data_IF_280810792006
#
_entry.id   IF_280810792006
#
_cell.length_a   1.000
_cell.length_b   1.000
_cell.length_c   1.000
_cell.angle_alpha   90.00
_cell.angle_beta   90.00
_cell.angle_gamma   90.00
#
_symmetry.space_group_name_H-M   'P 1'
#
loop_
_entity.id
_entity.type
_entity.pdbx_description
1 polymer ?
#
# COMPACT_ATOMS: atom_id res chain seq x y z
N UNK A 1 0.14 -2.42 -3.07
CA UNK A 1 0.23 -1.04 -4.13
C UNK A 1 -0.45 -1.33 -5.06
N UNK A 2 -1.39 -0.38 -4.94
CA UNK A 2 -2.39 -0.38 -6.52
C UNK A 2 -2.29 0.26 -7.22
N UNK A 3 -2.44 -0.04 -8.78
CA UNK A 3 -1.32 1.01 -9.74
C UNK A 3 -3.08 1.07 -10.86
N UNK A 4 -3.91 0.09 -10.49
CA UNK A 4 -5.26 0.23 -11.45
C UNK A 4 -6.32 0.23 -10.65
N UNK A 5 -7.16 1.44 -11.18
CA UNK A 5 -8.55 1.61 -10.78
C UNK A 5 -9.53 0.72 -10.78
N UNK A 6 -9.67 -0.48 -10.21
CA UNK A 6 -11.06 -1.25 -10.90
C UNK A 6 -12.58 -0.59 -10.26
N UNK A 7 -12.66 0.16 -9.50
CA UNK A 7 -13.91 0.80 -9.23
C UNK A 7 -14.38 2.01 -9.92
N UNK A 8 -15.69 2.09 -10.76
CA UNK A 8 -15.99 2.64 -12.63
C UNK A 8 -16.93 3.53 -11.35
N UNK A 9 -16.16 4.43 -10.40
CA UNK A 9 -17.03 5.35 -9.71
C UNK A 9 -16.11 6.82 -8.87
N UNK A 10 -16.86 7.77 -8.58
CA UNK A 10 -15.85 8.57 -7.60
C UNK A 10 -15.19 8.03 -6.92
N UNK A 11 -13.42 7.88 -6.75
CA UNK A 11 -12.53 7.23 -5.88
C UNK A 11 -12.09 8.58 -5.19
N UNK A 12 -12.56 8.39 -3.86
CA UNK A 12 -11.62 9.56 -2.86
C UNK A 12 -10.22 9.41 -2.73
N UNK A 13 -9.26 8.93 -3.88
CA UNK A 13 -8.29 8.72 -4.10
C UNK A 13 -7.83 8.42 -5.69
N UNK A 14 -6.38 9.23 -6.34
CA UNK A 14 -5.93 8.88 -7.63
C UNK A 14 -5.06 7.52 -6.86
N UNK A 15 -4.58 6.67 -8.41
CA UNK A 15 -3.95 5.43 -8.36
C UNK A 15 -2.90 5.86 -9.28
N UNK A 16 -1.67 5.66 -9.15
CA UNK A 16 -1.31 4.57 -7.45
C UNK A 16 -1.33 4.55 -6.78
N UNK A 17 -1.80 3.67 -5.80
CA UNK A 17 -2.10 3.99 -4.47
C UNK A 17 -1.36 2.99 -3.30
N UNK A 18 -0.89 3.33 -2.28
CA UNK A 18 -0.05 2.39 -1.66
C UNK A 18 -0.93 2.52 -0.14
N UNK A 19 -1.96 1.52 0.16
CA UNK A 19 -2.31 1.15 1.37
C UNK A 19 -1.99 0.14 2.16
N UNK A 20 -2.42 0.29 3.29
CA UNK A 20 -2.44 -1.12 4.68
C UNK A 20 -3.67 -1.38 4.89
N UNK A 21 -3.94 -3.01 5.03
CA UNK A 21 -4.91 -3.76 5.57
C UNK A 21 -4.67 -4.20 6.54
N UNK A 22 -5.01 -4.45 7.40
CA UNK A 22 -4.95 -5.51 8.93
C UNK A 22 -5.36 -6.48 8.98
N UNK A 23 -5.67 -7.76 8.83
CA UNK A 23 -6.38 -9.01 8.89
C UNK A 23 -6.45 -10.06 9.96
N UNK A 24 -7.50 -10.14 10.54
CA UNK A 24 -7.52 -11.84 11.51
C UNK A 24 -8.10 -12.91 11.14
N UNK A 25 -8.30 -13.41 9.83
CA UNK A 25 -8.93 -14.09 8.66
C UNK A 25 -10.10 -14.00 8.19
N UNK A 26 -11.27 -12.69 8.86
CA UNK A 26 -11.86 -13.00 8.61
C UNK A 26 -12.82 -11.67 7.42
N UNK A 27 -11.86 -10.91 7.13
CA UNK A 27 -11.69 -9.63 5.89
C UNK A 27 -11.29 -10.76 4.99
N UNK A 28 -12.08 -9.96 4.20
CA UNK A 28 -11.85 -10.33 2.39
C UNK A 28 -11.44 -8.96 1.84
N UNK A 29 -10.55 -9.19 0.75
CA UNK A 29 -9.96 -8.01 0.03
C UNK A 29 -10.54 -8.11 -1.34
N UNK A 30 -11.91 -6.82 -0.90
CA UNK A 30 -12.77 -6.61 -2.33
C UNK A 30 -12.07 -6.17 -3.46
N UNK A 31 -11.73 -6.69 -4.00
CA UNK A 31 -10.78 -6.51 -5.35
C UNK A 31 -11.69 -5.30 -5.90
N UNK A 32 -13.02 -5.21 -6.54
CA UNK A 32 -13.54 -4.35 -7.45
C UNK A 32 -13.84 -3.18 -6.71
N UNK A 33 -13.68 -2.94 -5.42
CA UNK A 33 -13.84 -1.34 -5.00
C UNK A 33 -11.87 -1.28 -4.37
N UNK A 34 -11.20 -1.68 -4.53
CA UNK A 34 -10.00 -1.17 -4.51
C UNK A 34 -9.64 -2.01 -3.09
N UNK A 35 -9.78 -2.32 -2.46
CA UNK A 35 -9.87 -2.65 -1.04
C UNK A 35 -10.35 -1.48 0.08
N UNK A 36 -11.22 -0.43 -0.65
CA UNK A 36 -11.49 0.84 0.15
C UNK A 36 -12.15 0.26 1.50
N UNK A 37 -13.45 -0.41 1.54
CA UNK A 37 -13.45 -0.71 2.71
C UNK A 37 -12.73 -1.25 3.95
N UNK A 38 -11.61 -1.55 3.80
CA UNK A 38 -10.78 -2.51 4.90
C UNK A 38 -9.19 -2.09 4.76
N UNK A 39 -9.63 -0.78 4.66
CA UNK A 39 -8.18 0.18 4.73
C UNK A 39 -7.87 0.63 5.81
N UNK A 40 -7.09 0.62 6.37
CA UNK A 40 -6.72 1.39 7.97
C UNK A 40 -5.81 2.69 7.63
N UNK A 41 -5.00 2.70 6.74
CA UNK A 41 -4.26 3.87 5.89
C UNK A 41 -3.77 3.69 4.70
N UNK A 42 -3.84 5.18 3.52
CA UNK A 42 -3.06 4.94 2.47
C UNK A 42 -2.48 6.37 1.95
N UNK A 43 -2.08 6.12 0.99
CA UNK A 43 -1.71 7.95 0.19
C UNK A 43 -1.44 7.26 -1.30
N UNK A 44 -1.50 8.48 -2.01
CA UNK A 44 -1.37 8.67 -3.63
C UNK A 44 0.21 8.45 -3.38
N UNK A 45 0.52 7.52 -4.14
CA UNK A 45 2.42 7.44 -4.90
C UNK A 45 2.41 7.28 -6.05
N UNK A 46 2.50 8.28 -7.19
CA UNK A 46 2.98 7.92 -8.74
C UNK A 46 4.45 7.12 -8.73
N UNK A 47 4.79 5.90 -8.48
CA UNK A 47 6.11 5.22 -8.12
C UNK A 47 6.31 4.33 -9.73
N UNK A 48 4.91 4.29 -10.53
CA UNK A 48 5.27 3.65 -11.89
C UNK A 48 5.64 4.53 -13.12
N UNK A 49 6.70 3.65 -13.82
CA UNK A 49 7.28 4.46 -14.78
C UNK A 49 8.52 5.90 -14.86
N UNK A 50 9.12 5.30 -13.62
CA UNK A 50 10.55 6.22 -13.35
C UNK A 50 11.78 5.63 -13.75
N UNK A 51 12.45 6.25 -14.06
CA UNK A 51 13.35 6.50 -14.49
C UNK A 51 15.00 6.00 -13.90
N UNK A 52 14.04 6.29 -11.78
CA UNK A 52 14.94 6.05 -10.54
C UNK A 52 14.79 4.48 -10.11
N UNK A 53 15.83 4.08 -9.42
CA UNK A 53 14.90 3.19 -8.31
C UNK A 53 13.92 3.78 -7.63
N UNK A 54 12.86 2.77 -7.28
CA UNK A 54 11.55 3.05 -6.12
C UNK A 54 11.60 2.74 -5.22
N UNK A 55 11.85 3.01 -3.98
CA UNK A 55 12.27 2.25 -2.36
C UNK A 55 10.80 2.70 -1.95
N UNK A 56 10.37 1.24 -1.01
CA UNK A 56 9.55 1.53 -0.35
C UNK A 56 10.00 1.06 1.34
N UNK A 57 10.14 1.64 2.49
CA UNK A 57 10.45 1.24 3.95
C UNK A 57 9.34 0.82 4.55
N UNK A 58 9.32 -0.11 5.11
CA UNK A 58 7.64 -0.21 5.96
C UNK A 58 8.13 -0.57 7.18
N UNK A 59 8.11 -0.03 8.44
CA UNK A 59 7.96 -0.01 9.95
C UNK A 59 6.74 -0.50 10.63
N UNK A 60 7.38 -1.41 11.13
CA UNK A 60 6.36 -1.44 12.77
C UNK A 60 6.95 -1.48 13.88
N UNK A 61 6.37 -0.82 14.91
CA UNK A 61 7.57 0.04 15.82
C UNK A 61 6.33 0.66 17.24
N UNK A 62 5.95 0.07 18.03
CA UNK A 62 5.35 0.25 19.73
C UNK A 62 3.82 0.45 18.86
N UNK A 63 3.37 -0.89 18.65
CA UNK A 63 1.95 -0.71 17.98
C UNK A 63 1.29 0.28 16.84
N UNK A 64 2.94 0.95 16.07
CA UNK A 64 2.52 1.68 14.66
C UNK A 64 3.32 1.36 13.82
N UNK A 65 2.76 1.42 12.68
CA UNK A 65 2.77 0.88 11.49
C UNK A 65 3.16 2.61 10.24
N UNK A 66 3.97 2.59 10.42
CA UNK A 66 4.47 3.61 9.10
C UNK A 66 5.26 3.39 8.15
N UNK A 67 4.59 3.94 6.51
CA UNK A 67 4.96 3.44 5.29
C UNK A 67 5.79 5.23 4.88
N UNK A 68 6.97 4.73 4.86
CA UNK A 68 7.22 5.68 3.50
C UNK A 68 8.58 4.97 2.42
N UNK A 69 8.37 5.90 1.42
CA UNK A 69 8.54 5.97 -0.10
C UNK A 69 10.16 7.02 -0.56
N UNK A 70 10.79 6.49 -1.62
CA UNK A 70 12.08 7.64 -2.24
C UNK A 70 11.61 7.32 -3.28
N UNK A 71 11.07 7.48 -4.26
CA UNK A 71 10.52 7.40 -5.55
C UNK A 71 10.76 8.72 -6.65
N UNK A 72 12.28 9.35 -5.86
CA UNK A 72 12.95 10.20 -6.64
C UNK A 72 13.56 10.17 -7.20
N UNK A 73 14.48 8.59 -6.45
CA UNK A 73 15.75 8.56 -6.33
C UNK A 73 16.96 8.94 -6.01
N UNK A 74 16.60 9.94 -4.55
CA UNK A 74 17.25 11.07 -4.09
C UNK A 74 17.70 10.57 -2.80
N UNK A 75 17.43 9.83 -2.35
CA UNK A 75 17.40 8.78 -1.16
C UNK A 75 17.23 9.36 0.25
N UNK A 76 16.14 9.97 -0.13
CA UNK A 76 15.27 10.56 1.22
C UNK A 76 13.62 10.07 0.84
N UNK A 77 13.39 9.45 2.20
CA UNK A 77 12.22 9.00 2.64
C UNK A 77 11.49 10.06 2.66
N UNK A 78 10.16 9.95 1.96
CA UNK A 78 9.23 10.67 2.67
C UNK A 78 8.07 10.14 2.76
N UNK A 79 7.58 10.24 4.22
CA UNK A 79 6.28 9.40 4.66
C UNK A 79 4.79 9.06 4.13
N UNK A 80 4.36 8.39 3.51
CA UNK A 80 3.30 7.38 2.79
C UNK A 80 1.96 8.20 3.75
N UNK A 81 1.64 7.34 4.74
CA UNK A 81 1.31 7.35 6.00
C UNK A 81 1.67 6.91 7.42
N UNK A 82 1.31 6.93 8.33
CA UNK A 82 1.37 6.18 9.28
C UNK A 82 -0.26 5.73 10.32
N UNK A 83 0.02 4.77 10.32
CA UNK A 83 -1.23 4.02 11.65
C UNK A 83 -1.10 3.77 12.86
N UNK A 84 -1.88 4.11 13.24
CA UNK A 84 -1.20 3.82 15.23
C UNK A 84 -2.48 2.31 15.50
N UNK A 85 -2.24 2.61 16.89
CA UNK A 85 -3.21 1.24 17.21
C UNK A 85 -3.02 -0.08 16.34
N UNK A 86 -1.79 -0.97 15.65
CA UNK A 86 -1.82 -1.65 14.93
C UNK A 86 -1.47 -3.14 15.13
N UNK A 87 -1.65 -3.48 16.04
CA UNK A 87 -1.36 -4.97 16.85
C UNK A 87 -0.73 -6.02 15.87
N UNK A 88 -0.02 -6.49 15.39
CA UNK A 88 0.41 -7.81 14.88
C UNK A 88 1.37 -8.98 16.11
N UNK A 89 1.31 -9.89 16.10
CA UNK A 89 1.74 -10.84 16.76
C UNK A 89 3.11 -11.08 15.85
N UNK A 90 4.15 -12.10 17.07
CA UNK A 90 5.08 -12.31 16.44
C UNK A 90 4.82 -13.71 15.36
N UNK A 91 6.26 -14.02 14.94
CA UNK A 91 6.51 -15.09 14.38
C UNK A 91 5.60 -15.19 13.13
N UNK A 92 5.26 -14.04 12.28
CA UNK A 92 4.85 -14.26 11.50
C UNK A 92 5.73 -14.26 9.76
N UNK A 93 5.44 -13.96 8.73
CA UNK A 93 6.50 -13.82 7.64
C UNK A 93 6.33 -12.94 6.81
N UNK A 94 7.75 -12.73 6.44
CA UNK A 94 7.67 -11.67 5.41
C UNK A 94 7.48 -11.78 4.04
N UNK A 95 6.58 -11.84 3.25
CA UNK A 95 6.54 -11.97 1.73
C UNK A 95 6.13 -10.91 0.31
N UNK A 96 6.34 -11.07 -0.34
CA UNK A 96 5.89 -10.23 -1.66
C UNK A 96 5.59 -11.02 -2.73
N UNK A 97 4.44 -10.30 -3.25
CA UNK A 97 3.84 -10.79 -4.87
C UNK A 97 3.15 -9.86 -5.23
N UNK A 98 2.91 -10.19 -7.02
CA UNK A 98 1.96 -8.95 -7.57
C UNK A 98 1.38 -10.01 -8.63
N UNK A 99 0.59 -9.70 -9.57
CA UNK A 99 -0.65 -10.33 -10.06
C UNK A 99 -0.65 -8.76 -11.26
N UNK A 100 -0.90 -9.90 -12.23
CA UNK A 100 -1.58 -9.18 -14.01
C UNK A 100 -2.84 -9.66 -14.06
N UNK A 101 -4.09 -8.34 -14.87
CA UNK A 101 -5.13 -9.23 -15.33
C UNK A 101 -5.16 -8.70 -16.74
N UNK A 102 -6.26 -8.45 -17.44
CA UNK A 102 -6.44 -7.89 -18.66
C UNK A 102 -5.24 -6.76 -19.17
N UNK A 103 -4.96 -5.94 -18.09
CA UNK A 103 -3.35 -4.97 -18.26
C UNK A 103 -2.48 -5.53 -17.79
N UNK A 104 -1.40 -5.49 -18.53
CA UNK A 104 -0.15 -5.54 -18.28
C UNK A 104 0.95 -4.82 -18.17
N UNK A 105 2.27 -4.81 -17.96
CA UNK A 105 3.61 -3.78 -18.43
C UNK A 105 4.64 -5.08 -19.45
#
# INVERSE_FOLDING_TARGET
>A
MDTYSNHNGPHNHAHPYISAMVNNGSLHYDHDRDGTHTIISGCESPFRGRDTDTLVAIRYQNDRLTISTDIEGKNVWKECFTASDVHLPTHYYFGFSAATGDLSD
#
